data_IF_724045960412
#
_entry.id   IF_724045960412
#
_cell.length_a   1.000
_cell.length_b   1.000
_cell.length_c   1.000
_cell.angle_alpha   90.00
_cell.angle_beta   90.00
_cell.angle_gamma   90.00
#
_symmetry.space_group_name_H-M   'P 1'
#
loop_
_entity.id
_entity.type
_entity.pdbx_description
1 polymer ?
#
# COMPACT_ATOMS: atom_id res chain seq x y z
N UNK A 1 -16.99 -11.77 2.68
CA UNK A 1 -16.63 -10.54 3.61
C UNK A 1 -15.13 -9.72 3.00
N UNK A 2 -14.04 -9.83 2.54
CA UNK A 2 -13.05 -9.93 1.95
C UNK A 2 -13.88 -8.67 0.83
N UNK A 3 -14.80 -9.38 0.15
CA UNK A 3 -15.35 -9.01 -1.41
C UNK A 3 -15.92 -7.54 -1.51
N UNK A 4 -16.48 -7.38 0.08
CA UNK A 4 -17.26 -6.08 0.28
C UNK A 4 -16.35 -4.96 0.73
N UNK A 5 -14.89 -4.87 0.95
CA UNK A 5 -14.35 -4.03 1.26
C UNK A 5 -12.86 -3.82 0.18
N UNK A 6 -12.98 -2.57 -0.40
CA UNK A 6 -11.81 -2.16 -1.23
C UNK A 6 -10.21 -2.43 -0.85
N UNK A 7 -10.18 -3.47 0.01
CA UNK A 7 -8.38 -3.59 0.69
C UNK A 7 -7.60 -3.36 -0.30
N UNK A 8 -7.25 -3.48 -1.45
CA UNK A 8 -6.16 -3.45 -2.71
C UNK A 8 -5.58 -1.72 -2.80
N UNK A 9 -7.18 -1.38 -2.64
CA UNK A 9 -7.53 0.21 -2.86
C UNK A 9 -6.92 0.72 -1.43
N UNK A 10 -7.14 0.47 -0.46
CA UNK A 10 -6.76 0.55 0.72
C UNK A 10 -5.43 0.74 1.18
N UNK A 11 -4.77 -0.55 0.79
CA UNK A 11 -3.09 -0.61 0.67
C UNK A 11 -2.36 0.40 -0.18
N UNK A 12 -2.96 0.98 -1.73
CA UNK A 12 -2.42 2.05 -2.22
C UNK A 12 -2.63 3.06 -1.22
N UNK A 13 -4.04 3.45 -1.06
CA UNK A 13 -4.53 5.04 -0.36
C UNK A 13 -4.11 5.36 0.99
N UNK A 14 -3.66 3.96 1.70
CA UNK A 14 -3.08 4.02 3.78
C UNK A 14 -1.90 5.20 3.77
N UNK A 15 -0.77 4.87 2.77
CA UNK A 15 0.16 5.46 2.50
C UNK A 15 0.47 7.04 2.26
N UNK A 16 -0.66 7.30 1.23
CA UNK A 16 -1.23 8.61 0.26
C UNK A 16 -1.75 9.23 1.48
N UNK A 17 -2.96 9.04 2.33
CA UNK A 17 -3.18 8.91 3.75
C UNK A 17 -2.28 9.51 4.91
N UNK A 18 -1.19 8.59 4.72
CA UNK A 18 0.11 9.20 5.72
C UNK A 18 0.79 10.65 5.21
N UNK A 19 0.76 10.56 3.67
CA UNK A 19 1.10 11.90 3.23
C UNK A 19 0.51 13.10 3.47
N UNK A 20 -0.79 13.41 3.38
CA UNK A 20 -1.64 13.76 4.20
C UNK A 20 -1.71 14.50 5.62
N UNK A 21 -1.72 13.30 6.33
CA UNK A 21 -1.42 13.44 7.55
C UNK A 21 0.44 13.99 8.34
N UNK A 22 1.11 14.06 7.11
CA UNK A 22 2.61 14.68 7.32
C UNK A 22 2.65 16.17 6.54
N UNK A 23 1.73 16.47 6.21
CA UNK A 23 1.38 17.82 5.91
C UNK A 23 1.31 19.04 6.60
N UNK A 24 0.70 18.81 7.53
CA UNK A 24 0.63 20.21 8.85
C UNK A 24 2.16 19.90 9.76
N UNK A 25 2.70 18.64 9.42
CA UNK A 25 3.61 18.36 10.76
C UNK A 25 5.25 18.65 9.61
N UNK A 26 5.04 18.95 7.99
CA UNK A 26 6.15 19.49 7.50
C UNK A 26 7.36 19.81 8.35
N UNK A 27 7.16 21.13 9.09
CA UNK A 27 8.11 21.48 9.58
C UNK A 27 8.75 21.09 11.43
N UNK A 28 7.79 20.08 11.27
CA UNK A 28 8.02 19.36 12.79
C UNK A 28 8.85 18.07 12.53
N UNK A 29 9.83 18.33 12.68
CA UNK A 29 10.35 17.06 12.49
C UNK A 29 10.11 15.84 13.67
N UNK A 30 10.43 16.26 14.95
CA UNK A 30 10.24 15.17 15.89
C UNK A 30 9.03 14.18 16.02
N UNK A 31 7.36 15.00 15.16
CA UNK A 31 5.93 14.71 15.52
C UNK A 31 6.20 14.10 13.82
N UNK A 32 7.06 14.32 12.67
CA UNK A 32 6.39 13.57 11.59
C UNK A 32 6.89 12.36 11.05
N UNK A 33 8.35 11.55 12.27
CA UNK A 33 8.49 10.20 12.04
C UNK A 33 7.76 9.11 12.64
N UNK A 34 7.07 9.54 13.67
CA UNK A 34 6.55 8.50 14.38
C UNK A 34 5.16 8.32 13.31
N UNK A 35 4.26 9.30 13.21
CA UNK A 35 3.50 9.55 12.00
C UNK A 35 3.81 8.31 10.79
N UNK A 36 4.85 9.08 9.94
CA UNK A 36 5.10 7.83 9.27
C UNK A 36 5.99 6.41 9.41
N UNK A 37 5.99 6.37 10.41
CA UNK A 37 6.46 4.60 11.12
C UNK A 37 5.49 3.94 11.69
N UNK A 38 4.48 5.35 12.38
CA UNK A 38 2.77 4.01 12.32
C UNK A 38 1.81 4.15 10.71
N UNK A 39 1.89 4.95 10.36
CA UNK A 39 1.31 4.51 9.13
C UNK A 39 2.13 3.48 8.14
N UNK A 40 3.68 3.24 7.99
CA UNK A 40 4.14 2.01 7.30
C UNK A 40 4.11 0.42 8.19
N UNK A 41 3.91 0.83 10.05
CA UNK A 41 2.87 -0.41 10.67
C UNK A 41 2.03 -0.93 10.74
N UNK A 42 0.98 -0.05 10.20
CA UNK A 42 -0.12 0.15 9.48
C UNK A 42 -0.10 -0.78 8.59
N UNK A 43 0.62 -0.56 7.81
CA UNK A 43 0.55 -1.13 6.24
C UNK A 43 1.20 -2.59 6.56
N UNK A 44 1.85 -2.93 7.24
CA UNK A 44 2.82 -4.00 7.37
C UNK A 44 1.89 -4.82 7.86
N UNK A 45 0.89 -4.63 9.25
CA UNK A 45 -0.08 -5.35 9.37
C UNK A 45 -1.40 -5.70 8.99
N UNK A 46 -1.84 -4.73 8.28
CA UNK A 46 -2.55 -5.25 7.28
C UNK A 46 -2.05 -6.33 5.69
N UNK A 47 -1.04 -6.08 5.63
CA UNK A 47 -0.19 -7.06 4.60
C UNK A 47 0.15 -8.10 5.19
N UNK A 48 0.78 -8.06 6.51
CA UNK A 48 0.68 -9.44 6.94
C UNK A 48 -0.56 -10.24 7.52
N UNK A 49 -1.33 -9.61 8.03
CA UNK A 49 -2.54 -10.47 8.07
C UNK A 49 -3.62 -10.83 7.21
N UNK A 50 -3.58 -10.57 5.32
CA UNK A 50 -3.64 -10.69 4.38
C UNK A 50 -2.94 -12.15 4.11
N UNK A 51 -1.32 -11.46 4.41
CA UNK A 51 -0.83 -13.23 4.13
C UNK A 51 -0.91 -14.03 4.96
N UNK A 52 -1.46 -14.01 6.40
CA UNK A 52 -2.07 -14.75 7.51
C UNK A 52 -3.28 -15.57 7.01
N UNK A 53 -4.16 -14.77 6.28
CA UNK A 53 -5.49 -14.88 5.59
C UNK A 53 -5.63 -15.47 4.28
N UNK A 54 -4.41 -16.01 3.49
CA UNK A 54 -4.51 -16.26 2.31
C UNK A 54 -4.97 -17.64 2.29
N UNK A 55 -5.19 -18.42 2.97
CA UNK A 55 -5.69 -19.79 2.54
C UNK A 55 -7.79 -19.30 2.38
N UNK A 56 -7.92 -18.45 3.37
CA UNK A 56 -9.34 -18.16 3.30
C UNK A 56 -9.73 -17.18 1.92
N UNK A 57 -8.80 -16.52 1.61
CA UNK A 57 -9.06 -15.82 0.08
C UNK A 57 -8.76 -16.78 -1.01
N UNK A 58 -9.40 -18.31 -0.91
CA UNK A 58 -9.06 -19.49 -1.45
C UNK A 58 -9.77 -19.12 -3.35
N UNK A 59 -8.84 -19.21 -4.30
CA UNK A 59 -9.14 -18.48 -5.80
C UNK A 59 -10.77 -19.13 -6.44
N UNK A 60 -11.33 -20.14 -5.65
CA UNK A 60 -12.80 -20.30 -5.99
C UNK A 60 -13.89 -19.42 -5.31
N UNK A 61 -12.96 -17.80 -5.18
CA UNK A 61 -14.72 -16.40 -5.16
C UNK A 61 -13.89 -15.56 -5.93
N UNK A 62 -12.76 -15.63 -6.62
CA UNK A 62 -12.01 -14.55 -7.29
C UNK A 62 -12.36 -14.49 -8.65
N UNK A 63 -12.78 -13.00 -9.17
CA UNK A 63 -13.38 -13.23 -10.50
C UNK A 63 -12.57 -13.73 -11.85
N UNK A 64 -11.52 -13.58 -11.46
CA UNK A 64 -10.46 -14.43 -12.57
C UNK A 64 -9.23 -14.88 -11.82
N UNK A 65 -9.23 -16.35 -12.32
CA UNK A 65 -8.31 -17.27 -12.03
C UNK A 65 -6.76 -17.31 -12.09
N UNK A 66 -6.60 -17.69 -10.92
CA UNK A 66 -5.00 -17.48 -10.41
C UNK A 66 -4.71 -16.48 -9.47
N UNK A 67 -5.83 -15.86 -9.19
CA UNK A 67 -5.70 -14.48 -8.15
C UNK A 67 -7.19 -14.94 -7.00
N UNK A 68 -6.04 -14.57 -5.73
CA UNK A 68 -6.93 -14.70 -4.57
C UNK A 68 -7.85 -13.39 -4.09
N UNK A 69 -7.83 -12.04 -4.59
CA UNK A 69 -8.33 -10.96 -4.77
C UNK A 69 -8.68 -10.31 -5.78
N UNK A 70 -9.48 -9.71 -5.97
CA UNK A 70 -9.41 -8.88 -7.22
C UNK A 70 -10.84 -7.81 -7.04
N UNK A 71 -10.12 -6.50 -7.47
CA UNK A 71 -11.11 -5.27 -7.46
C UNK A 71 -10.95 -4.60 -8.98
N UNK A 72 -12.57 -4.46 -9.15
CA UNK A 72 -12.59 -3.94 -10.79
C UNK A 72 -14.30 -2.93 -10.71
N UNK A 73 -13.16 -1.80 -11.10
CA UNK A 73 -14.74 -0.74 -11.13
C UNK A 73 -14.23 -0.11 -12.16
N UNK A 74 -15.25 0.73 -13.29
CA UNK A 74 -15.18 1.75 -14.15
C UNK A 74 -14.61 3.08 -13.98
N UNK A 75 -13.53 2.87 -14.39
CA UNK A 75 -12.97 4.40 -14.59
C UNK A 75 -13.36 5.12 -15.41
N UNK A 76 -12.89 5.33 -16.68
CA UNK A 76 -13.12 6.35 -17.67
C UNK A 76 -14.13 5.13 -18.76
N UNK A 77 -15.47 4.65 -18.36
CA UNK A 77 -16.18 3.81 -19.05
C UNK A 77 -16.11 4.52 -20.68
N UNK A 78 -15.95 5.64 -21.21
CA UNK A 78 -15.85 6.44 -22.52
C UNK A 78 -14.69 5.85 -23.17
N UNK A 79 -13.36 5.49 -22.66
CA UNK A 79 -12.43 4.52 -23.35
C UNK A 79 -12.32 3.48 -23.04
N UNK A 80 -13.09 2.67 -22.72
CA UNK A 80 -13.14 1.27 -22.00
C UNK A 80 -11.69 1.10 -20.56
N UNK A 81 -11.09 2.17 -20.50
CA UNK A 81 -10.47 2.29 -19.15
C UNK A 81 -10.78 1.55 -18.11
N UNK A 82 -10.60 0.64 -17.43
CA UNK A 82 -10.90 -0.18 -15.97
C UNK A 82 -9.87 0.17 -14.71
N UNK A 83 -10.18 0.25 -13.42
CA UNK A 83 -9.25 0.18 -12.03
C UNK A 83 -9.33 -0.90 -11.51
N UNK A 84 -8.68 -1.59 -12.29
CA UNK A 84 -8.72 -3.66 -12.28
C UNK A 84 -7.33 -3.83 -11.69
N UNK A 85 -7.14 -3.93 -10.18
CA UNK A 85 -6.45 -4.38 -9.20
C UNK A 85 -6.46 -6.37 -9.13
N UNK A 86 -5.61 -6.81 -8.54
CA UNK A 86 -5.50 -8.45 -8.12
C UNK A 86 -4.46 -8.25 -7.37
N UNK A 87 -4.29 -9.50 -6.66
CA UNK A 87 -3.73 -10.01 -5.58
C UNK A 87 -3.44 -10.97 -5.49
N UNK A 88 -2.38 -12.02 -6.48
CA UNK A 88 -1.91 -13.17 -6.67
C UNK A 88 -0.95 -13.75 -5.49
N UNK A 89 -0.68 -15.09 -5.78
CA UNK A 89 0.19 -15.61 -4.66
C UNK A 89 1.48 -14.60 -4.56
N UNK A 90 2.12 -14.47 -5.82
CA UNK A 90 3.46 -13.52 -5.53
C UNK A 90 3.32 -12.09 -5.46
N UNK A 91 2.25 -11.35 -5.46
CA UNK A 91 2.62 -10.12 -5.25
C UNK A 91 1.91 -10.10 -3.82
N UNK A 92 0.96 -11.34 -3.16
CA UNK A 92 0.69 -11.05 -2.01
C UNK A 92 1.93 -11.02 -0.96
N UNK A 93 3.43 -11.93 -1.50
CA UNK A 93 4.57 -11.65 -1.30
C UNK A 93 5.27 -10.42 -1.05
N UNK A 94 5.51 -9.94 -2.54
CA UNK A 94 5.71 -9.25 -2.94
C UNK A 94 5.33 -7.31 -1.91
N UNK A 95 3.58 -7.15 -1.86
CA UNK A 95 3.37 -6.34 -0.67
C UNK A 95 3.73 -6.57 0.61
N UNK A 96 4.13 -7.75 1.36
CA UNK A 96 4.64 -7.81 2.73
C UNK A 96 6.00 -7.52 2.26
N UNK A 97 6.84 -7.83 1.42
CA UNK A 97 7.93 -7.41 1.45
C UNK A 97 8.24 -5.99 1.60
N UNK A 98 7.49 -5.42 0.40
CA UNK A 98 7.71 -3.99 0.42
C UNK A 98 7.24 -3.08 1.78
N UNK A 99 6.09 -3.42 2.13
CA UNK A 99 5.78 -2.91 3.42
C UNK A 99 6.97 -3.27 4.94
N UNK A 100 7.24 -4.23 4.83
CA UNK A 100 8.56 -4.85 5.91
C UNK A 100 9.91 -4.09 5.33
N UNK A 101 10.14 -3.97 4.63
CA UNK A 101 11.49 -3.46 4.07
C UNK A 101 11.46 -1.91 4.09
N UNK A 102 10.34 -1.45 4.05
CA UNK A 102 9.67 0.47 4.21
C UNK A 102 9.66 0.52 5.51
N UNK A 103 9.31 -0.16 6.64
CA UNK A 103 9.07 0.05 7.84
C UNK A 103 10.54 -0.01 8.42
N UNK A 104 11.57 -0.92 7.81
CA UNK A 104 13.13 -0.72 7.93
C UNK A 104 14.09 0.57 7.61
N UNK A 105 13.16 0.56 6.45
CA UNK A 105 13.84 2.00 5.80
C UNK A 105 13.56 3.50 6.70
N UNK A 106 12.26 3.15 7.29
CA UNK A 106 11.92 4.43 8.14
C UNK A 106 12.68 4.32 9.15
N UNK A 107 12.95 3.45 9.70
CA UNK A 107 13.63 3.55 11.24
C UNK A 107 15.15 3.45 10.81
N UNK A 108 15.83 2.81 9.84
CA UNK A 108 17.59 3.65 9.50
C UNK A 108 17.47 5.25 9.56
N UNK A 109 16.40 5.95 8.75
CA UNK A 109 16.51 7.10 8.17
C UNK A 109 16.15 8.03 9.31
N UNK A 110 15.97 7.70 11.05
CA UNK A 110 15.64 8.68 11.70
C UNK A 110 16.93 9.30 11.90
N UNK A 111 18.25 8.19 12.10
CA UNK A 111 19.58 9.02 11.97
C UNK A 111 20.14 9.64 11.10
N UNK A 112 19.51 9.06 9.86
CA UNK A 112 20.66 9.51 8.90
C UNK A 112 19.90 10.65 8.19
N UNK A 113 18.83 11.20 8.06
CA UNK A 113 18.01 12.12 7.57
C UNK A 113 17.53 13.45 8.70
N UNK A 114 18.94 14.28 8.50
CA UNK A 114 18.91 15.73 9.47
C UNK A 114 18.17 16.90 8.84
N UNK A 115 17.76 16.66 7.25
CA UNK A 115 17.25 17.81 6.67
C UNK A 115 15.96 18.00 6.00
N UNK A 116 15.23 18.57 5.97
CA UNK A 116 14.00 18.51 5.41
C UNK A 116 12.78 17.20 5.61
N UNK A 117 12.68 16.65 6.88
CA UNK A 117 12.60 15.17 7.02
C UNK A 117 10.85 15.43 6.85
N UNK A 118 10.28 16.62 6.90
CA UNK A 118 8.79 16.29 6.15
C UNK A 118 8.68 15.84 5.41
N UNK A 119 9.47 16.55 4.01
CA UNK A 119 9.37 16.59 3.22
C UNK A 119 10.02 14.89 2.57
N UNK A 120 11.16 14.57 2.81
CA UNK A 120 11.18 13.60 2.62
C UNK A 120 10.85 12.12 3.12
N UNK A 121 10.10 11.99 4.09
CA UNK A 121 9.25 11.10 4.50
C UNK A 121 7.73 11.33 3.77
N UNK A 122 7.43 11.94 3.09
CA UNK A 122 6.18 12.22 2.44
C UNK A 122 6.43 12.09 1.13
N UNK A 123 7.96 11.83 1.12
CA UNK A 123 8.00 11.40 -0.79
C UNK A 123 8.13 9.82 -0.66
N UNK A 124 8.62 9.28 0.63
CA UNK A 124 9.30 7.81 0.70
C UNK A 124 7.82 7.13 1.15
N UNK A 125 6.30 7.82 1.54
CA UNK A 125 5.25 7.35 2.03
C UNK A 125 4.52 7.03 0.33
N UNK A 126 4.95 8.75 -0.52
CA UNK A 126 4.53 8.95 -1.75
C UNK A 126 4.89 7.22 -2.63
N UNK A 127 6.13 7.24 -2.72
CA UNK A 127 6.82 6.17 -3.04
C UNK A 127 6.45 4.83 -2.71
N UNK A 128 6.28 4.01 -1.57
CA UNK A 128 5.17 2.74 -0.92
C UNK A 128 4.24 2.83 -1.45
N UNK A 129 3.39 4.07 -1.60
CA UNK A 129 2.51 3.75 -2.48
C UNK A 129 2.58 3.60 -4.10
N UNK A 130 2.98 4.07 -4.57
CA UNK A 130 3.67 3.79 -5.99
C UNK A 130 3.72 2.08 -6.00
N UNK A 131 4.77 1.27 -5.58
CA UNK A 131 5.10 0.61 -5.63
C UNK A 131 3.81 -0.63 -4.94
N UNK A 132 3.16 -0.26 -4.28
CA UNK A 132 1.89 -1.09 -3.90
C UNK A 132 0.83 -1.50 -5.13
N UNK A 133 1.15 0.03 -5.44
CA UNK A 133 0.21 0.15 -6.97
C UNK A 133 1.14 -0.47 -8.12
N UNK A 134 2.32 -0.74 -8.61
CA UNK A 134 2.77 -1.87 -9.01
C UNK A 134 2.27 -3.00 -9.11
N UNK A 135 2.70 -3.30 -7.99
CA UNK A 135 2.17 -4.99 -7.63
C UNK A 135 1.03 -5.40 -7.86
N UNK A 136 -0.16 -4.46 -7.20
CA UNK A 136 -1.61 -4.60 -7.37
C UNK A 136 -2.26 -4.83 -8.79
N UNK A 137 -1.85 -3.73 -9.79
CA UNK A 137 -2.36 -2.84 -11.27
C UNK A 137 -2.31 -4.02 -12.15
N UNK A 138 -3.62 -4.49 -12.37
CA UNK A 138 -4.00 -5.54 -13.30
C UNK A 138 -3.57 -4.92 -15.14
N UNK A 139 -4.25 -3.76 -15.26
CA UNK A 139 -4.33 -3.08 -16.53
C UNK A 139 -3.05 -2.63 -17.15
N UNK A 140 -2.68 -2.96 -18.05
CA UNK A 140 -1.55 -3.63 -19.20
C UNK A 140 -2.40 -3.71 -19.86
N UNK A 141 -3.70 -3.90 -20.24
CA UNK A 141 -4.07 -4.85 -21.37
C UNK A 141 -4.10 -4.10 -22.93
#
# INVERSE_FOLDING_TARGET
>A
MFTEYPLLTILILLPLAGCLALLPLWNCRVSARPVALGVGLLELALSAWLYGSWRELTPLQAKLPGYLLVEDAPWIPAFGIRYTLGLDGISLLMVLLTSFTFCIALLVSWNSIKEKTGLFLTLMLTMEAGIMGVFLALDLA
#
